data_IF_122191891075
#
_entry.id   IF_122191891075
#
_cell.length_a   1.000
_cell.length_b   1.000
_cell.length_c   1.000
_cell.angle_alpha   90.00
_cell.angle_beta   90.00
_cell.angle_gamma   90.00
#
_symmetry.space_group_name_H-M   'P 1'
#
loop_
_entity.id
_entity.type
_entity.pdbx_description
1 polymer ?
#
# COMPACT_ATOMS: atom_id res chain seq x y z
N UNK A 1 20.64 -42.09 8.86
CA UNK A 1 19.64 -41.62 9.25
C UNK A 1 18.85 -41.60 7.81
N UNK A 2 17.84 -42.78 7.89
CA UNK A 2 17.17 -43.18 7.00
C UNK A 2 15.89 -41.92 6.14
N UNK A 3 15.74 -41.53 5.17
CA UNK A 3 15.33 -40.52 4.80
C UNK A 3 13.50 -41.06 4.59
N UNK A 4 12.97 -42.22 4.66
CA UNK A 4 12.26 -43.05 4.57
C UNK A 4 10.57 -43.15 5.42
N UNK A 5 10.44 -41.21 5.97
CA UNK A 5 9.55 -41.71 6.51
C UNK A 5 8.81 -40.38 6.82
N UNK A 6 8.71 -39.23 5.59
CA UNK A 6 7.98 -38.34 5.29
C UNK A 6 6.70 -38.05 5.09
N UNK A 7 5.87 -37.86 5.38
CA UNK A 7 4.68 -37.39 5.24
C UNK A 7 4.44 -37.04 3.65
N UNK A 8 3.42 -37.67 2.45
CA UNK A 8 3.54 -37.25 0.79
C UNK A 8 3.44 -35.79 0.73
N UNK A 9 2.97 -35.10 2.21
CA UNK A 9 2.72 -33.26 1.82
C UNK A 9 3.74 -32.68 2.24
N UNK A 10 5.03 -33.22 2.82
CA UNK A 10 6.11 -32.53 2.83
C UNK A 10 6.73 -32.39 1.39
N UNK A 11 7.33 -31.07 1.35
CA UNK A 11 8.09 -30.85 0.19
C UNK A 11 9.73 -30.01 0.93
N UNK A 12 10.98 -30.91 0.64
CA UNK A 12 12.42 -30.26 1.39
C UNK A 12 12.49 -29.57 -0.04
N UNK A 13 13.39 -28.22 0.18
CA UNK A 13 14.15 -27.47 -0.34
C UNK A 13 15.69 -27.25 0.64
N UNK A 14 16.39 -27.13 -1.00
CA UNK A 14 17.93 -26.90 -0.26
C UNK A 14 18.45 -25.51 0.20
N UNK A 15 18.67 -25.27 1.50
CA UNK A 15 19.13 -24.51 2.17
C UNK A 15 19.81 -22.95 0.86
N UNK A 16 20.93 -24.03 0.72
CA UNK A 16 21.84 -23.18 0.10
C UNK A 16 22.21 -23.33 -1.17
N UNK A 17 21.41 -23.56 -2.17
CA UNK A 17 20.99 -23.63 -3.89
C UNK A 17 20.40 -22.26 -3.96
N UNK A 18 20.59 -21.94 -5.24
CA UNK A 18 19.12 -20.80 -5.64
C UNK A 18 17.66 -21.24 -5.98
N UNK A 19 16.94 -20.23 -5.49
CA UNK A 19 15.60 -20.60 -5.81
C UNK A 19 14.94 -21.03 -6.84
N UNK A 20 14.50 -21.23 -7.17
CA UNK A 20 13.83 -21.85 -9.06
C UNK A 20 13.52 -20.34 -9.04
N UNK A 21 13.84 -20.51 -10.49
CA UNK A 21 13.51 -18.74 -11.07
C UNK A 21 11.58 -19.14 -11.30
N UNK A 22 10.86 -18.65 -11.09
CA UNK A 22 9.47 -18.70 -11.49
C UNK A 22 9.01 -18.09 -13.05
N UNK A 23 9.59 -18.59 -14.11
CA UNK A 23 9.01 -17.39 -15.26
C UNK A 23 8.05 -16.77 -15.18
N UNK A 24 8.26 -15.93 -16.00
CA UNK A 24 7.14 -14.59 -16.31
C UNK A 24 6.31 -15.28 -16.97
N UNK A 25 5.22 -15.48 -16.92
CA UNK A 25 3.96 -15.95 -17.36
C UNK A 25 3.90 -14.12 -18.35
N UNK A 26 3.79 -14.24 -19.65
CA UNK A 26 4.00 -13.31 -20.06
C UNK A 26 2.19 -13.29 -20.18
N UNK A 27 1.22 -13.35 -18.89
CA UNK A 27 -0.32 -13.69 -19.14
C UNK A 27 -0.85 -12.69 -19.98
N UNK A 28 -1.93 -12.53 -20.97
CA UNK A 28 -2.63 -11.53 -21.84
C UNK A 28 -2.66 -10.32 -21.08
N UNK A 29 -2.22 -9.31 -21.66
CA UNK A 29 -2.10 -7.76 -20.75
C UNK A 29 -3.67 -7.73 -20.24
N UNK A 30 -3.87 -6.62 -18.89
CA UNK A 30 -4.89 -7.12 -18.24
C UNK A 30 -5.80 -6.35 -18.83
N UNK A 31 -5.34 -5.08 -20.24
CA UNK A 31 -6.30 -4.34 -21.12
C UNK A 31 -7.18 -5.71 -22.14
N UNK A 32 -6.30 -6.31 -22.71
CA UNK A 32 -6.64 -7.13 -23.82
C UNK A 32 -7.75 -8.27 -23.02
N UNK A 33 -7.34 -8.86 -21.21
CA UNK A 33 -8.47 -9.60 -20.50
C UNK A 33 -9.77 -8.77 -20.30
N UNK A 34 -9.37 -7.48 -19.75
CA UNK A 34 -11.12 -6.72 -19.94
C UNK A 34 -11.69 -6.86 -21.33
N UNK A 35 -10.99 -6.48 -22.12
CA UNK A 35 -11.67 -6.25 -23.63
C UNK A 35 -12.39 -7.44 -23.64
N UNK A 36 -11.49 -8.79 -23.72
CA UNK A 36 -12.11 -10.10 -23.78
C UNK A 36 -13.41 -10.23 -23.20
N UNK A 37 -13.39 -10.09 -22.31
CA UNK A 37 -14.16 -10.03 -21.00
C UNK A 37 -15.54 -9.03 -21.06
N UNK A 38 -15.51 -8.72 -22.13
CA UNK A 38 -16.20 -6.78 -22.23
C UNK A 38 -16.71 -6.42 -20.90
N UNK A 39 -15.67 -6.27 -20.10
CA UNK A 39 -15.24 -5.80 -18.71
C UNK A 39 -14.90 -4.47 -18.61
N UNK A 40 -14.27 -4.04 -20.11
CA UNK A 40 -13.65 -2.57 -20.36
C UNK A 40 -14.91 -1.28 -20.69
N UNK A 41 -14.79 -0.28 -19.58
CA UNK A 41 -15.76 0.95 -19.68
C UNK A 41 -14.75 1.57 -19.80
N UNK A 42 -15.16 2.66 -20.98
CA UNK A 42 -14.68 3.89 -21.16
C UNK A 42 -15.27 5.16 -19.84
N UNK A 43 -14.28 5.60 -19.27
CA UNK A 43 -14.67 7.16 -18.53
C UNK A 43 -15.29 8.27 -19.63
N UNK A 44 -16.13 8.39 -18.89
CA UNK A 44 -17.08 9.45 -18.96
C UNK A 44 -16.36 10.82 -18.76
N UNK A 45 -16.29 11.45 -19.82
CA UNK A 45 -15.75 12.85 -19.56
C UNK A 45 -16.45 13.58 -18.46
N UNK A 46 -15.37 13.94 -17.36
CA UNK A 46 -16.08 14.52 -16.91
C UNK A 46 -16.00 16.15 -16.58
N UNK A 47 -17.38 16.70 -16.81
CA UNK A 47 -17.21 18.63 -16.92
C UNK A 47 -16.31 18.31 -15.65
N UNK A 48 -15.22 19.20 -16.09
CA UNK A 48 -14.54 19.93 -15.02
C UNK A 48 -14.92 21.01 -14.72
N UNK A 49 -16.35 21.43 -13.61
CA UNK A 49 -16.94 22.38 -13.18
C UNK A 49 -16.34 22.19 -11.79
N UNK A 50 -15.23 22.40 -10.95
CA UNK A 50 -15.26 22.71 -9.59
C UNK A 50 -14.49 24.30 -9.67
N UNK A 51 -15.61 25.18 -9.44
CA UNK A 51 -15.12 26.46 -9.02
C UNK A 51 -15.24 26.49 -7.72
N UNK A 52 -13.65 26.67 -7.44
CA UNK A 52 -13.49 26.59 -5.73
C UNK A 52 -14.15 28.22 -5.36
N UNK A 53 -15.07 28.14 -5.29
CA UNK A 53 -15.79 29.30 -4.36
C UNK A 53 -15.60 28.98 -3.08
N UNK A 54 -15.93 28.29 -2.28
CA UNK A 54 -15.97 27.30 -1.52
C UNK A 54 -14.41 27.41 -0.25
N UNK A 55 -13.28 27.95 -1.04
CA UNK A 55 -12.19 28.46 0.27
C UNK A 55 -12.10 29.06 0.66
N UNK A 56 -12.78 29.97 0.51
CA UNK A 56 -12.89 31.45 1.30
C UNK A 56 -13.70 30.86 2.75
N UNK A 57 -14.60 30.42 2.91
CA UNK A 57 -15.45 29.81 4.46
C UNK A 57 -14.43 29.41 5.24
N UNK A 58 -13.28 28.27 4.73
CA UNK A 58 -12.66 27.36 5.66
C UNK A 58 -11.44 28.51 6.34
N UNK A 59 -11.28 29.96 5.50
CA UNK A 59 -10.06 30.29 6.38
C UNK A 59 -10.50 31.18 7.56
N UNK A 60 -12.27 30.93 7.78
CA UNK A 60 -12.75 32.35 9.10
C UNK A 60 -13.12 31.08 9.74
N UNK A 61 -12.80 29.64 9.60
CA UNK A 61 -13.13 28.43 10.42
C UNK A 61 -12.26 28.48 11.51
N UNK A 62 -10.82 28.42 10.98
CA UNK A 62 -9.33 28.11 11.26
C UNK A 62 -8.97 29.52 12.71
N UNK A 63 -9.13 29.39 13.49
CA UNK A 63 -8.96 30.29 14.72
C UNK A 63 -6.68 30.60 15.11
N UNK A 64 -6.46 31.41 14.46
CA UNK A 64 -5.16 32.06 14.52
C UNK A 64 -4.74 32.28 16.06
N UNK A 65 -4.96 31.10 16.84
CA UNK A 65 -4.35 31.16 18.31
C UNK A 65 -3.30 30.29 18.41
N UNK A 66 -1.94 30.68 17.74
CA UNK A 66 -0.65 30.22 17.00
C UNK A 66 -0.19 29.78 18.90
N UNK A 67 -0.52 30.02 20.20
CA UNK A 67 -0.28 30.03 21.49
C UNK A 67 -0.09 28.99 22.08
N UNK A 68 0.27 27.41 21.48
CA UNK A 68 0.90 26.54 21.70
C UNK A 68 1.64 26.72 22.61
N UNK A 69 1.55 26.79 23.84
CA UNK A 69 2.83 26.99 25.19
C UNK A 69 3.53 25.87 25.20
N UNK A 70 4.93 26.17 24.70
CA UNK A 70 6.02 24.82 24.31
C UNK A 70 6.22 24.28 25.66
N UNK A 71 5.78 24.26 27.05
CA UNK A 71 6.45 23.59 28.02
C UNK A 71 6.31 21.85 27.85
N UNK A 72 7.03 21.92 27.31
CA UNK A 72 7.97 20.44 26.76
C UNK A 72 9.34 20.32 27.52
N UNK A 73 8.86 20.37 28.69
CA UNK A 73 9.65 20.68 29.85
C UNK A 73 9.59 19.76 30.99
N UNK A 74 9.25 18.49 30.77
CA UNK A 74 9.34 17.39 32.01
C UNK A 74 8.62 16.41 31.55
N UNK A 75 9.57 15.67 30.37
CA UNK A 75 9.73 14.28 30.29
C UNK A 75 11.31 13.62 30.20
N UNK A 76 12.08 13.73 31.34
CA UNK A 76 13.18 13.20 31.30
C UNK A 76 12.97 11.71 31.35
N UNK A 77 13.43 10.96 30.24
CA UNK A 77 13.20 9.64 30.83
C UNK A 77 14.42 8.89 31.27
N UNK A 78 15.14 8.50 32.37
CA UNK A 78 16.20 8.13 33.03
C UNK A 78 16.24 6.88 32.90
N UNK A 79 16.78 6.72 32.22
CA UNK A 79 17.19 5.17 31.77
C UNK A 79 18.28 4.87 32.73
N UNK A 80 17.72 3.82 33.58
CA UNK A 80 18.47 3.11 34.54
C UNK A 80 19.14 2.09 34.28
N UNK A 81 20.76 2.04 34.65
CA UNK A 81 21.98 1.10 34.42
C UNK A 81 22.48 0.50 35.82
#
# INVERSE_FOLDING_TARGET
MSKDNLSPAISQEPRYEPAAVIPVKQDSSIINWLERENRLIYREQEETKVSLEEDAEISDLIDVDDNYDDDDDDLSIEDED
#
